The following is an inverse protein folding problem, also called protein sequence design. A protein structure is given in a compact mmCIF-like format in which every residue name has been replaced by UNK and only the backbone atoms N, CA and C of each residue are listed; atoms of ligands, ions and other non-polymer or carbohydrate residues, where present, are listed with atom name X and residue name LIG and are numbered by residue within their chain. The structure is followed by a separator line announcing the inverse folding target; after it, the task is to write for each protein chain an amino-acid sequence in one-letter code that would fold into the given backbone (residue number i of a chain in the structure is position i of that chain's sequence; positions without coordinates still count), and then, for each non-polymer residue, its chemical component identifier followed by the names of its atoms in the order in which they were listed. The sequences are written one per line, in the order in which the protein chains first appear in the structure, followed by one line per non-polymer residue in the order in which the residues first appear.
data_IF_770638612413
#
_entry.id   IF_770638612413
#
_cell.length_a   1.000
_cell.length_b   1.000
_cell.length_c   1.000
_cell.angle_alpha   90.00
_cell.angle_beta   90.00
_cell.angle_gamma   90.00
#
_symmetry.space_group_name_H-M   'P 1'
#
loop_
_entity.id
_entity.type
_entity.pdbx_description
1 polymer ?
#
# COMPACT_ATOMS: atom_id res chain seq x y z
N UNK A 1 2.03 -2.28 8.86
CA UNK A 1 2.43 -1.25 8.26
C UNK A 1 1.22 -0.04 7.83
N UNK A 2 0.95 0.75 7.47
CA UNK A 2 0.15 1.69 6.57
C UNK A 2 0.78 2.54 5.79
N UNK A 3 0.81 2.86 4.94
CA UNK A 3 1.12 4.19 4.62
C UNK A 3 -0.21 4.86 3.68
N UNK A 4 -0.22 6.33 4.76
CA UNK A 4 -1.79 7.32 3.93
C UNK A 4 -1.20 8.26 3.21
N UNK A 5 -1.97 8.79 1.91
CA UNK A 5 -1.69 9.45 0.98
C UNK A 5 -0.85 8.48 0.22
N UNK A 6 -1.22 7.23 -0.05
CA UNK A 6 -0.02 6.02 -0.88
C UNK A 6 -0.22 6.55 -2.33
N UNK A 7 -1.23 7.59 -3.29
CA UNK A 7 -1.43 8.40 -4.30
C UNK A 7 -0.06 9.14 -4.70
N UNK A 8 0.06 9.12 -3.33
CA UNK A 8 1.27 10.94 -3.71
C UNK A 8 2.54 10.16 -3.63
N UNK A 9 3.08 9.07 -3.07
CA UNK A 9 4.01 8.25 -2.60
C UNK A 9 4.00 7.43 -4.03
N UNK A 10 3.10 6.78 -4.32
CA UNK A 10 2.90 5.44 -5.42
C UNK A 10 2.06 6.02 -6.69
N UNK A 11 2.33 7.58 -7.05
CA UNK A 11 2.00 7.83 -8.38
C UNK A 11 2.88 7.65 -9.47
N UNK A 12 1.71 7.07 -10.03
CA UNK A 12 2.20 6.31 -11.61
C UNK A 12 3.19 6.82 -12.50
N UNK A 13 2.98 8.18 -12.74
CA UNK A 13 3.63 9.38 -13.39
C UNK A 13 4.92 9.70 -12.80
N UNK A 14 5.10 10.07 -11.68
CA UNK A 14 6.14 10.78 -10.81
C UNK A 14 7.28 9.61 -10.52
N UNK A 15 6.33 8.08 -9.72
CA UNK A 15 7.59 7.27 -9.33
C UNK A 15 7.32 5.98 -9.70
N UNK A 16 7.25 5.59 -11.01
CA UNK A 16 6.96 4.69 -11.90
C UNK A 16 8.29 3.93 -11.76
N UNK A 17 9.34 4.44 -11.75
CA UNK A 17 10.98 3.50 -11.36
C UNK A 17 10.77 2.95 -10.07
N UNK A 18 10.34 3.78 -9.13
CA UNK A 18 11.12 3.61 -7.16
C UNK A 18 10.15 2.70 -6.99
N UNK A 19 8.75 2.63 -7.94
CA UNK A 19 7.44 1.80 -7.35
C UNK A 19 8.00 0.10 -7.75
N UNK A 20 8.45 -0.05 -8.75
CA UNK A 20 9.05 -0.68 -9.81
C UNK A 20 10.48 -1.87 -9.25
N UNK A 21 10.86 -0.92 -8.86
CA UNK A 21 12.46 -1.36 -8.36
C UNK A 21 12.84 -1.62 -7.28
N UNK A 22 11.96 -0.61 -5.91
CA UNK A 22 12.20 -0.34 -4.67
C UNK A 22 11.27 -0.92 -3.61
N UNK A 23 9.80 -0.66 -4.41
CA UNK A 23 8.84 -1.22 -3.73
C UNK A 23 8.25 -2.20 -3.93
N UNK A 24 8.00 -2.77 -5.55
CA UNK A 24 7.62 -4.03 -5.94
C UNK A 24 8.65 -5.63 -5.18
N UNK A 25 9.91 -5.10 -4.99
CA UNK A 25 10.56 -6.43 -4.23
C UNK A 25 10.69 -6.49 -3.00
N UNK A 26 10.39 -5.11 -2.43
CA UNK A 26 9.89 -5.68 -0.59
C UNK A 26 8.69 -6.20 -1.12
N UNK A 27 7.60 -5.53 -0.90
CA UNK A 27 6.24 -5.92 -1.03
C UNK A 27 5.99 -7.63 -1.20
N UNK A 28 6.74 -7.94 -1.94
CA UNK A 28 7.05 -9.85 -2.46
C UNK A 28 7.80 -10.29 -1.29
N UNK A 29 8.54 -9.53 -0.61
CA UNK A 29 9.12 -10.42 0.23
C UNK A 29 8.54 -10.12 1.76
N UNK A 30 7.35 -9.08 2.27
CA UNK A 30 7.21 -8.66 3.56
C UNK A 30 6.48 -10.36 4.33
N UNK A 31 6.10 -11.62 3.54
CA UNK A 31 6.09 -12.76 4.28
C UNK A 31 7.44 -13.07 5.18
N UNK A 32 8.50 -13.10 4.02
CA UNK A 32 9.78 -13.81 4.34
C UNK A 32 9.94 -12.75 5.68
N UNK A 33 9.70 -11.38 5.86
CA UNK A 33 10.32 -10.74 6.96
C UNK A 33 9.52 -10.27 8.32
N UNK A 34 8.67 -11.22 8.28
CA UNK A 34 7.49 -10.93 9.30
C UNK A 34 6.35 -10.29 9.10
N UNK A 35 6.24 -9.59 7.80
CA UNK A 35 5.37 -8.46 7.82
C UNK A 35 4.07 -9.10 7.08
N UNK A 36 3.29 -9.21 8.09
CA UNK A 36 1.80 -10.13 7.70
C UNK A 36 0.54 -8.95 7.22
N UNK A 37 0.75 -7.45 7.40
CA UNK A 37 0.01 -6.50 6.71
C UNK A 37 0.27 -5.18 6.08
N UNK A 38 0.49 -5.18 5.01
CA UNK A 38 0.49 -3.50 4.41
C UNK A 38 -0.96 -3.17 4.03
N UNK A 39 -1.11 -1.80 4.32
CA UNK A 39 -2.38 -1.12 3.74
C UNK A 39 -1.38 0.19 3.50
N UNK A 40 -2.37 0.02 1.95
CA UNK A 40 -2.06 1.68 1.26
C UNK A 40 -3.55 2.41 1.14
N UNK A 41 -3.21 3.47 1.95
CA UNK A 41 -4.89 4.45 1.67
C UNK A 41 -4.65 5.04 0.77
N UNK A 42 -5.55 5.31 -0.77
CA UNK A 42 -5.49 6.41 -1.17
C UNK A 42 -6.94 6.80 -1.52
N UNK A 43 -7.09 8.42 -2.00
CA UNK A 43 -8.08 8.81 -2.55
C UNK A 43 -9.03 8.04 -3.56
N UNK A 44 -7.93 8.22 -4.59
CA UNK A 44 -8.42 7.55 -5.75
C UNK A 44 -7.60 6.69 -6.36
N UNK A 45 -7.70 5.54 -7.37
CA UNK A 45 -7.45 4.44 -7.82
C UNK A 45 -6.58 5.04 -8.83
N UNK A 46 -6.76 6.23 -9.64
CA UNK A 46 -6.39 6.72 -11.19
C UNK A 46 -4.74 6.81 -10.95
N UNK A 47 -4.44 7.44 -9.71
CA UNK A 47 -2.93 8.02 -9.63
C UNK A 47 -2.15 7.04 -8.99
N UNK A 48 -3.01 5.92 -8.77
CA UNK A 48 -2.52 4.59 -7.43
C UNK A 48 -1.18 3.80 -8.43
N UNK A 49 0.29 3.62 -8.51
CA UNK A 49 0.74 3.12 -9.28
C UNK A 49 -0.03 1.17 -9.95
N UNK A 50 0.16 0.88 -10.98
CA UNK A 50 -0.36 -0.51 -11.22
C UNK A 50 0.02 -1.67 -10.78
N UNK A 51 1.61 -1.36 -10.11
CA UNK A 51 1.87 -2.77 -9.36
C UNK A 51 1.25 -2.79 -7.93
N UNK A 52 0.97 -1.75 -7.40
CA UNK A 52 0.45 -1.85 -6.07
C UNK A 52 -1.18 -1.98 -5.73
N UNK A 53 -1.49 -1.99 -6.92
CA UNK A 53 -3.04 -2.54 -7.26
C UNK A 53 -3.04 -3.90 -7.86
N UNK A 54 -2.03 -4.64 -8.48
CA UNK A 54 -1.30 -5.88 -8.76
C UNK A 54 -1.38 -6.97 -7.29
N UNK A 55 -0.57 -6.15 -6.49
CA UNK A 55 -0.09 -6.84 -5.39
C UNK A 55 -1.11 -6.67 -4.16
N UNK A 56 -2.40 -6.06 -3.91
CA UNK A 56 -3.11 -6.18 -3.33
C UNK A 56 -4.28 -7.25 -2.91
N UNK A 57 -4.41 -7.53 -1.77
CA UNK A 57 -4.72 -9.00 -1.84
C UNK A 57 -6.20 -8.71 -1.22
N UNK A 58 -6.75 -7.73 -0.66
CA UNK A 58 -7.77 -7.69 0.13
C UNK A 58 -8.24 -5.87 0.13
N UNK A 59 -8.12 -5.15 -1.52
CA UNK A 59 -8.81 -4.22 -1.46
C UNK A 59 -10.15 -3.97 -1.12
N UNK A 60 -10.41 -2.56 -0.51
CA UNK A 60 -11.36 -2.39 0.26
C UNK A 60 -11.51 -0.79 -0.53
N UNK A 61 -13.09 -0.23 -0.65
CA UNK A 61 -13.59 0.74 -1.55
C UNK A 61 -14.40 1.64 -0.61
N UNK A 62 -14.20 2.84 0.20
CA UNK A 62 -15.44 3.64 1.07
C UNK A 62 -16.10 4.13 0.03
N UNK A 63 -17.35 3.39 -0.19
CA UNK A 63 -18.27 4.64 -0.96
C UNK A 63 -18.75 5.89 -0.19
N UNK A 64 -18.70 5.70 0.96
CA UNK A 64 -19.53 6.73 1.83
C UNK A 64 -18.90 6.37 3.59
N UNK A 65 -18.84 7.45 3.97
CA UNK A 65 -17.69 8.08 5.47
C UNK A 65 -18.09 6.62 6.30
N UNK A 66 -19.39 6.04 6.14
CA UNK A 66 -19.61 4.64 7.10
C UNK A 66 -19.85 3.60 6.56
N UNK A 67 -19.83 3.47 5.31
CA UNK A 67 -19.90 2.30 4.27
C UNK A 67 -18.74 1.93 3.24
N UNK A 68 -18.14 0.39 3.44
CA UNK A 68 -16.82 -0.26 3.16
C UNK A 68 -17.57 -1.49 1.99
N UNK A 69 -16.98 -1.37 0.34
CA UNK A 69 -17.27 -2.42 0.07
C UNK A 69 -15.59 -3.39 0.13
N UNK A 70 -15.56 -4.70 -0.06
CA UNK A 70 -14.42 -5.26 -0.33
C UNK A 70 -14.33 -6.06 -1.35
N UNK A 71 -13.02 -6.71 -2.17
CA UNK A 71 -13.02 -6.55 -3.13
C UNK A 71 -12.34 -7.92 -3.31
N UNK A 72 -12.40 -9.35 -4.34
CA UNK A 72 -10.89 -9.77 -4.53
C UNK A 72 -9.92 -9.18 -5.27
N UNK A 73 -10.09 -8.67 -5.99
CA UNK A 73 -8.64 -8.03 -6.81
C UNK A 73 -8.71 -6.67 -7.12
N UNK A 74 -7.74 -5.96 -7.14
CA UNK A 74 -7.56 -4.55 -7.75
C UNK A 74 -6.98 -4.90 -9.33
N UNK A 75 -8.05 -4.66 -10.49
CA UNK A 75 -6.98 -4.42 -12.01
C UNK A 75 -6.40 -3.42 -11.92
N UNK A 76 -5.07 -4.02 -12.55
CA UNK A 76 -4.33 -2.17 -13.19
C UNK A 76 -4.25 -1.38 -13.59
N UNK A 77 -5.28 -1.68 -14.27
CA UNK A 77 -5.66 -0.51 -15.01
C UNK A 77 -7.17 0.34 -14.46
N UNK A 78 -7.42 -0.14 -13.72
CA UNK A 78 -8.73 0.57 -13.42
C UNK A 78 -8.82 1.10 -12.31
N UNK A 79 -9.93 2.23 -11.83
CA UNK A 79 -9.61 3.26 -10.84
C UNK A 79 -10.65 2.84 -9.98
N UNK A 80 -10.83 0.91 -9.99
CA UNK A 80 -11.78 0.72 -9.00
C UNK A 80 -11.31 -0.67 -8.62
N UNK A 81 -11.20 -1.17 -7.62
CA UNK A 81 -11.40 -2.85 -7.09
C UNK A 81 -12.68 -3.48 -8.07
N UNK A 82 -12.22 -4.99 -8.15
CA UNK A 82 -13.40 -5.50 -8.76
C UNK A 82 -14.06 -7.22 -7.95
N UNK A 83 -14.47 -7.47 -8.18
CA UNK A 83 -15.08 -8.73 -7.85
C UNK A 83 -15.31 -8.70 -6.84
N UNK A 84 -16.43 -8.65 -6.24
CA UNK A 84 -17.07 -8.05 -4.73
C UNK A 84 -17.02 -9.51 -3.80
N UNK A 85 -16.06 -9.48 -2.90
CA UNK A 85 -15.61 -10.64 -1.68
C UNK A 85 -17.46 -10.67 -0.69
N UNK A 86 -18.02 -9.98 -0.60
CA UNK A 86 -19.21 -10.59 0.25
C UNK A 86 -20.69 -9.93 -0.58
N UNK A 87 -21.57 -10.00 -0.32
CA UNK A 87 -22.80 -9.65 -0.71
C UNK A 87 -23.73 -8.68 -0.77
N UNK A 88 -22.97 -7.98 0.01
CA UNK A 88 -23.31 -6.62 0.10
C UNK A 88 -21.60 -6.05 0.90
N UNK A 89 -22.37 -4.18 1.17
CA UNK A 89 -21.59 -3.26 2.00
C UNK A 89 -21.33 -3.47 3.25
N UNK A 90 -20.33 -3.32 4.15
CA UNK A 90 -20.13 -3.47 5.37
C UNK A 90 -20.54 -1.65 6.03
N UNK A 91 -21.66 -1.71 6.65
CA UNK A 91 -22.37 -0.87 7.07
C UNK A 91 -21.40 -0.37 8.52
N UNK A 92 -22.22 0.88 9.11
CA UNK A 92 -22.14 1.28 10.46
C UNK A 92 -20.55 1.45 10.84
N UNK A 93 -19.34 1.51 9.83
CA UNK A 93 -18.16 1.37 10.36
C UNK A 93 -18.26 2.90 11.51
N UNK A 94 -17.24 2.04 12.72
CA UNK A 94 -17.29 3.27 13.79
C UNK A 94 -16.18 4.21 13.46
N UNK A 95 -16.17 5.39 14.01
CA UNK A 95 -14.78 6.23 13.67
C UNK A 95 -14.17 5.56 13.87
N UNK A 96 -12.66 5.98 13.44
CA UNK A 96 -11.20 5.59 13.92
C UNK A 96 -10.90 5.87 15.30
N UNK A 97 -10.45 5.03 16.49
CA UNK A 97 -10.02 5.90 17.53
C UNK A 97 -8.51 6.57 17.30
N UNK A 98 -7.75 6.91 16.28
CA UNK A 98 -6.95 7.45 16.03
C UNK A 98 -7.17 8.70 15.53
N UNK A 99 -6.49 10.05 16.26
CA UNK A 99 -6.83 11.67 15.48
C UNK A 99 -5.45 11.25 14.64
N UNK A 100 -5.90 11.55 13.50
CA UNK A 100 -4.62 12.47 12.58
C UNK A 100 -4.39 13.32 12.30
N UNK A 101 -2.73 13.45 12.78
CA UNK A 101 -2.10 15.33 12.79
C UNK A 101 -1.47 15.12 11.13
N UNK A 102 -2.15 16.11 11.35
CA UNK A 102 -1.37 16.55 9.33
C UNK A 102 -0.04 16.64 9.25
N UNK A 103 0.51 16.51 10.49
CA UNK A 103 1.62 16.60 10.55
C UNK A 103 2.58 15.45 10.92
N UNK A 104 2.11 14.31 10.89
CA UNK A 104 2.59 13.12 11.50
C UNK A 104 2.86 12.19 9.61
N UNK A 105 2.57 13.17 8.97
CA UNK A 105 3.29 12.75 7.57
C UNK A 105 5.02 12.13 7.74
N UNK A 106 5.12 11.04 7.85
CA UNK A 106 6.59 10.49 7.91
C UNK A 106 7.25 11.14 6.60
N UNK A 107 8.24 11.97 6.55
CA UNK A 107 8.99 11.86 5.30
C UNK A 107 9.53 10.82 4.66
N UNK A 108 8.87 10.13 3.71
CA UNK A 108 9.20 9.21 2.40
C UNK A 108 10.02 9.71 1.56
N UNK A 109 11.37 9.15 1.50
CA UNK A 109 12.35 8.74 0.22
C UNK A 109 12.15 7.59 -0.03
N UNK A 110 12.63 7.69 -1.49
CA UNK A 110 12.88 6.56 -2.45
C UNK A 110 14.66 6.61 -2.65
N UNK A 111 14.83 6.18 -1.75
CA UNK A 111 16.40 6.13 -1.81
C UNK A 111 17.22 4.95 -0.81
N UNK A 112 16.50 3.78 -1.47
CA UNK A 112 16.92 2.26 -0.96
C UNK A 112 18.00 1.66 -1.82
N UNK A 113 18.90 1.11 -1.62
CA UNK A 113 20.46 0.66 -2.34
C UNK A 113 19.30 -0.28 -3.21
N UNK A 114 19.75 -0.30 -4.72
CA UNK A 114 19.54 -0.61 -6.04
C UNK A 114 19.85 -2.64 -5.61
N UNK A 115 20.43 -2.86 -5.35
CA UNK A 115 20.93 -3.94 -5.06
C UNK A 115 20.22 -5.30 -3.63
N UNK A 116 19.64 -4.05 -2.56
CA UNK A 116 19.10 -4.39 -1.08
C UNK A 116 18.35 -5.62 -1.24
N UNK A 117 17.67 -5.44 -2.68
CA UNK A 117 16.70 -6.64 -2.18
C UNK A 117 16.95 -8.02 -2.92
N UNK A 118 18.38 -7.96 -3.49
CA UNK A 118 19.02 -9.39 -4.00
C UNK A 118 19.90 -9.97 -2.91
N UNK A 119 19.93 -9.62 -1.87
CA UNK A 119 20.36 -9.69 -0.39
C UNK A 119 19.65 -10.81 0.23
N UNK A 120 20.03 -11.89 1.16
CA UNK A 120 19.73 -12.70 2.06
C UNK A 120 19.68 -12.39 3.25
N UNK A 121 18.39 -11.23 3.11
CA UNK A 121 18.79 -10.36 4.80
C UNK A 121 17.66 -10.97 5.48
N UNK A 122 17.64 -11.29 7.05
CA UNK A 122 16.40 -10.98 7.91
C UNK A 122 16.07 -9.65 7.82
N UNK A 123 14.91 -9.33 8.89
CA UNK A 123 13.95 -8.26 8.99
C UNK A 123 14.68 -7.17 9.91
N UNK A 124 15.89 -7.56 10.57
CA UNK A 124 16.61 -7.05 11.77
C UNK A 124 17.82 -6.34 10.74
N UNK A 125 18.50 -7.11 9.94
CA UNK A 125 19.50 -6.57 8.82
C UNK A 125 18.93 -5.20 7.98
N UNK A 126 17.78 -5.86 7.90
CA UNK A 126 17.07 -4.94 6.72
C UNK A 126 17.12 -3.88 7.22
N UNK A 127 16.08 -4.09 8.42
CA UNK A 127 15.60 -2.71 9.05
C UNK A 127 16.80 -1.60 9.47
N UNK A 128 18.10 -2.36 9.43
CA UNK A 128 19.88 -1.63 9.96
C UNK A 128 19.85 -0.73 8.62
N UNK A 129 20.10 -1.59 7.22
CA UNK A 129 19.97 -0.56 6.05
C UNK A 129 19.18 0.15 5.23
N UNK A 130 18.13 0.11 6.30
CA UNK A 130 16.78 0.87 5.68
C UNK A 130 16.81 2.54 6.48
N UNK A 131 17.42 2.07 7.66
CA UNK A 131 17.51 3.36 8.70
C UNK A 131 18.64 3.67 9.14
N UNK A 132 19.57 3.65 7.82
CA UNK A 132 21.38 4.21 7.76
C UNK A 132 21.22 5.04 6.73
#
# INVERSE_FOLDING_TARGET
MVIDEASTHFDARTYRHEVATQWTPLAKRFAKIGVDVCGLICHSGKDLHPEAKRLSTMPYFKREKKVVDFFERWPADADMPADSLFGGSVENLEPTGTEYDPNDAAPWSWDLESDLFSLDLNWSQLLHRISS
#
